data_IF_233962924887
#
_entry.id   IF_233962924887
#
_cell.length_a   1.000
_cell.length_b   1.000
_cell.length_c   1.000
_cell.angle_alpha   90.00
_cell.angle_beta   90.00
_cell.angle_gamma   90.00
#
_symmetry.space_group_name_H-M   'P 1'
#
loop_
_entity.id
_entity.type
_entity.pdbx_description
1 polymer ?
#
# COMPACT_ATOMS: atom_id res chain seq x y z
N UNK A 1 -8.38 39.80 -1.73
CA UNK A 1 -6.94 40.09 -1.25
C UNK A 1 -6.88 38.95 -0.41
N UNK A 2 -6.36 37.65 -0.09
CA UNK A 2 -6.36 36.59 0.52
C UNK A 2 -4.78 37.47 1.83
N UNK A 3 -5.69 36.24 3.36
CA UNK A 3 -4.34 37.04 4.70
C UNK A 3 -3.51 35.97 4.30
N UNK A 4 -4.46 34.32 4.51
CA UNK A 4 -3.44 32.94 4.14
C UNK A 4 -4.45 32.44 3.57
N UNK A 5 -3.51 31.31 2.26
CA UNK A 5 -3.93 30.18 1.41
C UNK A 5 -2.97 29.33 2.17
N UNK A 6 -3.84 28.13 2.36
CA UNK A 6 -3.41 26.53 2.48
C UNK A 6 -3.75 26.00 0.97
N UNK A 7 -3.01 25.26 0.58
CA UNK A 7 -3.21 23.86 -0.27
C UNK A 7 -3.30 22.47 0.38
N UNK A 8 -4.36 22.29 0.62
CA UNK A 8 -5.02 21.02 1.01
C UNK A 8 -5.15 20.02 -0.32
N UNK A 9 -4.28 19.59 -0.95
CA UNK A 9 -3.82 18.77 -1.91
C UNK A 9 -4.38 17.61 -2.18
N UNK A 10 -4.06 16.74 -0.71
CA UNK A 10 -4.26 15.51 -0.57
C UNK A 10 -2.12 14.83 -1.32
N UNK A 11 -2.07 13.39 -1.12
CA UNK A 11 -1.26 13.14 -1.87
C UNK A 11 -1.90 12.64 -3.08
N UNK A 12 -0.91 12.07 -3.97
CA UNK A 12 -1.51 10.87 -5.30
C UNK A 12 -0.87 9.72 -4.90
N UNK A 13 -0.57 9.24 -4.21
CA UNK A 13 0.26 7.53 -4.02
C UNK A 13 1.26 7.73 -3.08
N UNK A 14 1.88 6.16 -2.37
CA UNK A 14 3.07 6.69 -2.00
C UNK A 14 4.17 7.17 -2.92
N UNK A 15 5.13 7.31 -2.22
CA UNK A 15 6.09 7.64 -2.64
C UNK A 15 7.22 6.65 -3.04
N UNK A 16 7.52 6.73 -4.39
CA UNK A 16 8.03 5.19 -5.74
C UNK A 16 9.65 5.13 -5.15
N UNK A 17 9.80 4.82 -4.00
CA UNK A 17 11.16 4.57 -3.56
C UNK A 17 11.96 3.36 -4.18
N UNK A 18 13.66 3.67 -3.92
CA UNK A 18 14.47 3.14 -4.58
C UNK A 18 13.93 1.48 -4.10
N UNK A 19 13.27 0.82 -2.71
CA UNK A 19 12.88 0.10 -2.58
C UNK A 19 11.99 -0.75 -3.71
N UNK A 20 10.92 0.12 -3.91
CA UNK A 20 10.08 -0.62 -4.75
C UNK A 20 10.42 -0.82 -6.21
N UNK A 21 11.93 0.07 -7.01
CA UNK A 21 12.12 -0.50 -7.99
C UNK A 21 13.26 -1.30 -8.09
N UNK A 22 13.94 -1.70 -6.82
CA UNK A 22 15.05 -2.26 -6.52
C UNK A 22 14.41 -4.06 -6.56
N UNK A 23 13.46 -3.68 -5.91
CA UNK A 23 12.52 -5.54 -5.67
C UNK A 23 11.49 -5.47 -6.71
N UNK A 24 11.00 -4.85 -7.83
CA UNK A 24 10.31 -4.69 -9.29
C UNK A 24 9.02 -4.99 -8.84
N UNK A 25 8.80 -4.06 -7.67
CA UNK A 25 7.32 -4.03 -7.08
C UNK A 25 6.26 -3.35 -8.18
N UNK A 26 5.73 -3.79 -8.47
CA UNK A 26 4.31 -3.30 -9.67
C UNK A 26 3.50 -2.18 -8.85
N UNK A 27 3.18 -1.41 -9.52
CA UNK A 27 2.12 -0.25 -9.05
C UNK A 27 0.83 -0.42 -10.21
N UNK A 28 -0.52 -0.70 -9.30
CA UNK A 28 -1.64 -0.28 -10.12
C UNK A 28 -1.83 1.25 -10.93
N UNK A 29 -2.81 0.80 -11.93
CA UNK A 29 -3.05 2.13 -12.74
C UNK A 29 -3.43 3.76 -11.43
N UNK A 30 -3.80 3.45 -10.49
CA UNK A 30 -3.91 4.28 -9.51
C UNK A 30 -2.70 5.12 -8.90
N UNK A 31 -1.29 4.11 -9.15
CA UNK A 31 0.02 4.74 -8.92
C UNK A 31 0.23 4.06 -7.28
N UNK A 32 -0.26 3.44 -6.63
CA UNK A 32 -0.44 2.41 -5.54
C UNK A 32 0.23 1.33 -5.73
N UNK A 33 0.92 0.09 -4.73
CA UNK A 33 1.09 -0.75 -4.97
C UNK A 33 0.25 -1.89 -4.92
N UNK A 34 0.40 -2.67 -6.64
CA UNK A 34 -0.37 -3.69 -6.78
C UNK A 34 -0.36 -4.75 -5.86
N UNK A 35 -1.61 -5.42 -5.28
CA UNK A 35 -1.68 -6.71 -4.22
C UNK A 35 -2.97 -7.61 -5.15
N UNK A 36 -2.12 -9.09 -5.08
CA UNK A 36 -3.43 -9.63 -5.47
C UNK A 36 -4.48 -9.94 -3.96
N UNK A 37 -5.78 -11.31 -4.21
CA UNK A 37 -6.59 -11.29 -3.43
C UNK A 37 -5.87 -12.04 -1.85
N UNK A 38 -4.76 -12.23 -1.39
CA UNK A 38 -3.88 -13.07 -0.31
C UNK A 38 -2.93 -11.61 0.15
N UNK A 39 -3.43 -10.68 -0.68
CA UNK A 39 -2.34 -9.48 -0.05
C UNK A 39 -1.06 -9.32 -0.68
N UNK A 40 -0.25 -10.00 -1.55
CA UNK A 40 0.98 -10.30 -1.97
C UNK A 40 1.03 -9.52 -3.09
N UNK A 41 2.08 -9.35 -3.42
CA UNK A 41 2.37 -8.10 -4.33
C UNK A 41 2.61 -9.12 -5.77
N UNK A 42 3.38 -8.77 -6.40
CA UNK A 42 4.13 -9.28 -7.78
C UNK A 42 5.33 -10.25 -7.10
N UNK A 43 5.90 -9.67 -6.33
CA UNK A 43 6.94 -10.31 -5.45
C UNK A 43 6.66 -11.27 -4.65
N UNK A 44 7.10 -12.75 -4.62
CA UNK A 44 7.14 -13.86 -3.61
C UNK A 44 7.51 -13.39 -1.91
N UNK A 45 6.74 -13.00 -0.98
CA UNK A 45 6.74 -13.23 0.49
C UNK A 45 7.30 -11.25 0.55
N UNK A 46 6.44 -10.28 -0.83
CA UNK A 46 6.53 -8.79 0.08
C UNK A 46 4.74 -8.86 -0.56
N UNK A 47 4.52 -8.42 0.72
CA UNK A 47 3.11 -7.61 1.05
C UNK A 47 2.80 -6.01 1.50
N UNK A 48 1.79 -5.97 0.92
CA UNK A 48 1.28 -4.66 1.16
C UNK A 48 -0.12 -4.11 1.91
N UNK A 49 -0.42 -3.46 2.30
CA UNK A 49 -1.46 -2.94 3.46
C UNK A 49 -1.66 -1.62 3.72
N UNK A 50 -3.01 -1.06 3.71
CA UNK A 50 -3.44 0.83 4.14
C UNK A 50 -3.31 1.42 3.02
N UNK A 51 -2.77 2.71 2.95
CA UNK A 51 -2.77 3.57 2.19
C UNK A 51 -1.74 3.30 1.30
N UNK A 52 -0.82 2.45 1.50
CA UNK A 52 0.09 2.08 -0.04
C UNK A 52 0.05 1.08 -1.12
N UNK A 53 -1.64 0.16 -0.70
CA UNK A 53 -2.31 -0.33 -1.31
C UNK A 53 -3.48 0.22 -1.53
N UNK A 54 -4.16 1.03 -1.37
CA UNK A 54 -5.30 1.58 -1.06
C UNK A 54 -5.70 2.63 -1.82
N UNK A 55 -4.14 3.43 -1.34
CA UNK A 55 -4.72 5.33 -1.80
C UNK A 55 -4.93 5.56 -0.02
N UNK A 56 -4.92 7.02 -0.09
CA UNK A 56 -5.38 7.89 1.30
C UNK A 56 -6.57 7.30 1.78
N UNK A 57 -6.81 6.67 3.23
CA UNK A 57 -7.79 6.37 3.47
C UNK A 57 -8.12 6.70 5.16
N UNK A 58 -9.05 6.06 5.87
CA UNK A 58 -9.40 6.41 6.94
C UNK A 58 -8.28 5.22 7.57
N UNK A 59 -8.30 5.56 9.27
CA UNK A 59 -7.22 4.96 10.09
C UNK A 59 -7.94 3.32 9.96
N UNK A 60 -9.32 2.92 10.62
CA UNK A 60 -9.93 2.14 10.43
C UNK A 60 -9.76 1.07 9.33
N UNK A 61 -9.77 1.38 8.22
CA UNK A 61 -8.89 0.75 7.10
C UNK A 61 -7.83 0.76 7.13
N UNK A 62 -7.09 1.63 7.16
CA UNK A 62 -5.43 0.65 7.67
C UNK A 62 -5.52 -0.41 8.68
N UNK A 63 -6.00 -0.43 9.51
CA UNK A 63 -5.77 -1.48 10.80
C UNK A 63 -6.67 -3.22 9.79
N UNK A 64 -7.48 -2.05 9.08
CA UNK A 64 -8.18 -4.30 8.83
C UNK A 64 -7.39 -4.31 7.07
N UNK A 65 -7.27 -4.34 6.79
CA UNK A 65 -5.96 -4.09 5.70
C UNK A 65 -5.01 -4.78 6.21
N UNK A 66 -4.29 -4.38 7.80
CA UNK A 66 -3.06 -4.87 8.34
C UNK A 66 -3.32 -6.13 8.88
N UNK A 67 -4.62 -6.47 9.29
CA UNK A 67 -5.00 -7.59 9.93
C UNK A 67 -5.06 -8.69 8.76
N UNK A 68 -5.80 -8.22 7.55
CA UNK A 68 -5.85 -9.22 6.41
C UNK A 68 -4.61 -9.77 5.70
N UNK A 69 -3.22 -8.53 5.69
CA UNK A 69 -2.01 -8.55 5.30
C UNK A 69 -1.64 -9.88 6.03
N UNK A 70 -1.74 -9.23 7.66
CA UNK A 70 -0.96 -10.10 8.76
C UNK A 70 -1.54 -11.91 8.23
N UNK A 71 -2.80 -11.99 8.54
CA UNK A 71 -3.22 -12.90 8.28
C UNK A 71 -3.17 -13.90 6.79
N UNK A 72 -2.86 -13.05 5.89
CA UNK A 72 -1.95 -13.87 4.76
C UNK A 72 -0.60 -14.20 5.08
N UNK A 73 0.20 -13.27 5.45
CA UNK A 73 1.76 -13.51 6.20
C UNK A 73 1.82 -15.27 6.88
N UNK A 74 0.67 -15.13 7.84
CA UNK A 74 1.18 -16.46 8.23
C UNK A 74 0.45 -17.90 7.76
N UNK A 75 -0.31 -17.25 6.61
CA UNK A 75 -0.64 -18.41 5.68
C UNK A 75 0.44 -19.13 5.03
N UNK A 76 1.02 -17.79 4.42
CA UNK A 76 2.22 -18.04 3.70
C UNK A 76 3.37 -18.69 4.43
N UNK A 77 3.79 -18.39 5.35
CA UNK A 77 4.84 -18.64 6.22
C UNK A 77 4.67 -20.29 7.02
N UNK A 78 3.17 -20.23 7.21
CA UNK A 78 3.03 -21.78 7.80
C UNK A 78 2.82 -23.17 6.77
N UNK A 79 2.71 -22.57 5.27
CA UNK A 79 2.31 -23.29 4.25
C UNK A 79 4.23 -23.93 3.90
N UNK A 80 4.90 -23.40 3.92
CA UNK A 80 6.49 -23.64 4.41
C UNK A 80 6.97 -25.11 4.69
#
# INVERSE_FOLDING_TARGET
KADLVLLAMGFVGPEKSRMLTDLDVHLNDRGTVARDEQWMTNVPGVFAAGDMQRGQSLIVWAIDDGRRAAAAIDQFLSAS
#
